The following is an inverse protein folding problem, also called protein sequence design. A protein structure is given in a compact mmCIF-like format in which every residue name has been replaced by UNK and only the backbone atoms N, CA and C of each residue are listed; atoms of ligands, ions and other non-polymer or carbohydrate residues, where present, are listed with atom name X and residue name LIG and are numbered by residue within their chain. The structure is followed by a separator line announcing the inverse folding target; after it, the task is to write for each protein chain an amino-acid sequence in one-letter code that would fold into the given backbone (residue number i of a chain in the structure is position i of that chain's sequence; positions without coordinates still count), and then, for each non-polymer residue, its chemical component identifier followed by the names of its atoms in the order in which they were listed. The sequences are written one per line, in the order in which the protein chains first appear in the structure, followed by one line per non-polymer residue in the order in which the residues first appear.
data_IF_497177958326
#
_entry.id   IF_497177958326
#
_cell.length_a   1.000
_cell.length_b   1.000
_cell.length_c   1.000
_cell.angle_alpha   90.00
_cell.angle_beta   90.00
_cell.angle_gamma   90.00
#
_symmetry.space_group_name_H-M   'P 1'
#
loop_
_entity.id
_entity.type
_entity.pdbx_description
1 polymer ?
#
# COMPACT_ATOMS: atom_id res chain seq x y z
N UNK A 1 12.64 -17.65 -23.24
CA UNK A 1 11.38 -18.03 -23.10
C UNK A 1 11.03 -16.95 -21.53
N UNK A 2 10.29 -16.09 -22.27
CA UNK A 2 9.74 -14.97 -21.17
C UNK A 2 8.25 -15.71 -20.76
N UNK A 3 8.02 -15.78 -19.26
CA UNK A 3 7.03 -16.09 -18.52
C UNK A 3 6.36 -15.61 -18.60
N UNK A 4 4.97 -15.46 -18.84
CA UNK A 4 3.72 -14.36 -18.96
C UNK A 4 3.66 -13.70 -17.53
N UNK A 5 4.11 -12.64 -17.39
CA UNK A 5 3.70 -12.16 -15.92
C UNK A 5 1.84 -12.12 -15.57
N UNK A 6 1.94 -12.60 -14.47
CA UNK A 6 0.53 -13.36 -13.72
C UNK A 6 -0.27 -12.37 -13.33
N UNK A 7 -1.21 -12.04 -14.51
CA UNK A 7 -2.46 -11.17 -14.66
C UNK A 7 -2.74 -11.44 -13.09
N UNK A 8 -3.31 -10.22 -12.39
CA UNK A 8 -3.71 -9.85 -10.78
C UNK A 8 -4.84 -10.93 -10.92
N UNK A 9 -4.77 -12.11 -10.39
CA UNK A 9 -6.29 -13.12 -9.57
C UNK A 9 -6.81 -12.69 -9.06
N UNK A 10 -7.77 -12.29 -8.73
CA UNK A 10 -8.78 -12.14 -7.93
C UNK A 10 -8.42 -13.34 -6.51
N UNK A 11 -8.29 -12.98 -5.18
CA UNK A 11 -7.99 -13.50 -4.08
C UNK A 11 -9.35 -14.08 -4.01
N UNK A 12 -9.21 -15.57 -4.01
CA UNK A 12 -10.70 -16.54 -3.71
C UNK A 12 -9.66 -17.07 -1.79
N UNK A 13 -11.22 -16.61 -1.19
CA UNK A 13 -11.00 -17.61 0.55
C UNK A 13 -12.17 -18.46 0.54
N UNK A 14 -11.91 -19.61 0.92
CA UNK A 14 -12.67 -20.92 1.04
C UNK A 14 -13.08 -20.81 2.64
N UNK A 15 -14.09 -21.10 3.08
CA UNK A 15 -14.71 -21.48 4.25
C UNK A 15 -15.96 -22.62 4.49
N UNK A 16 -16.75 -22.59 5.65
CA UNK A 16 -17.93 -23.14 5.79
C UNK A 16 -18.60 -22.03 6.11
N UNK A 17 -20.21 -21.76 5.25
CA UNK A 17 -21.44 -20.87 5.88
C UNK A 17 -22.19 -21.52 6.18
N UNK A 18 -23.14 -21.10 7.53
CA UNK A 18 -24.22 -21.64 7.89
C UNK A 18 -25.71 -21.46 6.99
N UNK A 19 -26.36 -22.34 6.46
CA UNK A 19 -27.64 -21.64 5.78
C UNK A 19 -28.65 -22.62 6.57
N UNK A 20 -29.47 -22.08 7.27
CA UNK A 20 -30.36 -22.41 8.37
C UNK A 20 -29.57 -23.28 9.54
N UNK A 21 -30.04 -24.73 9.44
CA UNK A 21 -29.19 -25.09 10.30
C UNK A 21 -28.44 -26.19 9.79
N UNK A 22 -27.94 -26.20 8.43
CA UNK A 22 -26.85 -27.02 7.81
C UNK A 22 -25.67 -26.18 7.64
N UNK A 23 -24.48 -26.54 7.75
CA UNK A 23 -23.18 -26.30 7.52
C UNK A 23 -22.81 -26.45 6.02
N UNK A 24 -22.37 -25.44 4.84
CA UNK A 24 -22.17 -25.79 3.47
C UNK A 24 -20.60 -25.46 3.17
N UNK A 25 -19.81 -25.62 2.65
CA UNK A 25 -18.56 -25.39 2.07
C UNK A 25 -18.81 -24.04 1.25
N UNK A 26 -18.51 -22.90 1.44
CA UNK A 26 -18.50 -21.36 0.20
C UNK A 26 -17.36 -20.93 0.05
N UNK A 27 -17.27 -20.34 -1.16
CA UNK A 27 -16.20 -19.75 -1.59
C UNK A 27 -16.05 -18.42 -1.82
N UNK A 28 -15.66 -17.19 -1.42
CA UNK A 28 -15.67 -16.17 -1.79
C UNK A 28 -14.42 -15.64 -2.25
N UNK A 29 -14.78 -14.59 -3.13
CA UNK A 29 -14.14 -13.87 -4.29
C UNK A 29 -13.83 -12.83 -3.87
N UNK A 30 -12.51 -12.30 -3.43
CA UNK A 30 -12.14 -10.63 -3.20
C UNK A 30 -11.96 -9.81 -4.32
N UNK A 31 -12.79 -9.20 -5.37
CA UNK A 31 -12.22 -8.13 -6.12
C UNK A 31 -11.90 -6.72 -5.27
N UNK A 32 -11.43 -6.16 -5.89
CA UNK A 32 -10.77 -4.46 -6.18
C UNK A 32 -9.58 -4.78 -5.43
N UNK A 33 -8.77 -5.81 -5.53
CA UNK A 33 -7.23 -5.51 -4.52
C UNK A 33 -6.96 -4.67 -5.35
N UNK A 34 -5.71 -3.82 -3.77
CA UNK A 34 -4.95 -2.35 -4.72
C UNK A 34 -3.77 -3.00 -3.73
N UNK A 35 -2.39 -2.52 -5.02
CA UNK A 35 -1.05 -3.01 -4.66
C UNK A 35 -0.89 -1.33 -3.48
N UNK A 36 0.03 -1.82 -2.57
CA UNK A 36 0.48 -0.98 -1.49
C UNK A 36 2.01 -0.67 -1.81
N UNK A 37 2.91 0.67 -2.42
CA UNK A 37 4.05 0.53 -2.05
C UNK A 37 4.15 1.37 -0.57
N UNK A 38 5.58 1.40 -0.34
CA UNK A 38 6.26 2.55 0.45
C UNK A 38 7.49 2.94 -0.20
N UNK A 39 7.40 3.99 -0.68
CA UNK A 39 8.49 4.46 -1.70
C UNK A 39 9.24 5.34 -0.17
N UNK A 40 10.77 5.17 0.03
CA UNK A 40 11.99 6.28 0.99
C UNK A 40 12.00 6.80 0.23
N UNK A 41 12.06 8.29 0.23
CA UNK A 41 12.92 9.43 -0.69
C UNK A 41 14.35 9.27 0.31
N UNK A 42 15.15 10.01 -0.49
CA UNK A 42 16.36 10.55 -0.07
C UNK A 42 16.04 11.51 1.20
N UNK A 43 17.08 10.88 2.38
CA UNK A 43 17.31 11.21 3.84
C UNK A 43 17.35 13.23 3.66
N UNK A 44 17.93 13.91 2.70
CA UNK A 44 17.97 14.93 2.39
C UNK A 44 16.42 15.75 2.37
N UNK A 45 15.31 15.08 1.47
CA UNK A 45 13.73 15.03 1.42
C UNK A 45 13.07 15.80 2.86
N UNK A 46 13.65 15.03 3.86
CA UNK A 46 12.99 15.31 5.05
C UNK A 46 13.93 15.66 5.94
N UNK A 47 14.91 16.19 5.50
CA UNK A 47 16.15 17.00 6.59
C UNK A 47 14.93 18.22 7.22
N UNK A 48 14.90 17.97 8.52
CA UNK A 48 13.89 18.91 9.27
C UNK A 48 15.13 19.80 10.06
N UNK A 49 15.98 20.48 9.38
CA UNK A 49 17.11 21.90 9.50
C UNK A 49 16.82 22.86 10.31
N UNK A 50 15.09 22.79 10.47
CA UNK A 50 14.30 24.16 11.56
C UNK A 50 13.43 23.47 12.48
N UNK A 51 13.37 22.48 12.69
CA UNK A 51 12.16 21.88 13.49
C UNK A 51 10.93 21.67 13.55
N UNK A 52 10.65 22.12 12.04
CA UNK A 52 9.50 21.98 11.56
C UNK A 52 8.17 20.88 11.83
N UNK A 53 8.56 19.67 11.14
CA UNK A 53 8.41 18.77 11.01
C UNK A 53 7.81 18.32 12.54
N UNK A 54 9.02 18.27 13.69
CA UNK A 54 8.99 17.67 15.00
C UNK A 54 7.93 18.60 15.48
N UNK A 55 7.94 19.70 15.53
CA UNK A 55 7.05 20.30 16.52
C UNK A 55 5.56 20.14 15.85
N UNK A 56 5.42 20.46 14.66
CA UNK A 56 3.89 19.72 14.16
C UNK A 56 3.37 18.73 14.54
N UNK A 57 4.40 17.06 14.44
CA UNK A 57 4.00 16.20 15.18
C UNK A 57 3.64 16.31 16.75
N UNK A 58 4.36 17.26 17.28
CA UNK A 58 3.77 17.41 18.25
C UNK A 58 2.44 17.92 18.66
N UNK A 59 2.38 19.01 18.12
CA UNK A 59 1.13 20.04 18.18
C UNK A 59 0.07 18.88 17.22
N UNK A 60 0.12 18.12 16.34
CA UNK A 60 -0.76 16.92 16.11
C UNK A 60 -1.49 16.21 17.30
N UNK A 61 0.01 15.67 18.14
CA UNK A 61 -0.17 15.08 19.25
C UNK A 61 -1.37 15.78 20.15
N UNK A 62 -1.28 16.67 20.76
CA UNK A 62 -1.77 17.61 21.33
C UNK A 62 -3.20 18.05 20.73
N UNK A 63 -3.21 18.39 19.61
CA UNK A 63 -4.97 19.14 19.10
C UNK A 63 -4.71 18.19 18.17
N UNK A 64 -6.07 17.25 17.37
CA UNK A 64 -5.62 16.65 16.28
C UNK A 64 -5.93 17.52 14.98
N UNK A 65 -6.26 18.74 15.09
CA UNK A 65 -7.21 19.41 14.14
C UNK A 65 -6.02 19.82 13.19
N UNK A 66 -4.53 20.34 13.54
CA UNK A 66 -3.55 20.28 12.90
C UNK A 66 -3.01 19.88 11.72
N UNK A 67 -3.66 18.47 11.50
CA UNK A 67 -2.85 17.29 10.80
C UNK A 67 -3.11 17.91 9.99
N UNK A 68 -4.01 18.38 9.10
CA UNK A 68 -4.20 18.99 7.90
C UNK A 68 -3.06 20.23 7.33
N UNK A 69 -2.17 20.90 8.70
CA UNK A 69 -1.54 21.50 8.00
C UNK A 69 -0.10 20.52 8.10
N UNK A 70 0.71 19.40 8.81
CA UNK A 70 0.95 18.92 9.10
C UNK A 70 1.50 17.85 7.70
N UNK A 71 0.12 17.83 7.24
CA UNK A 71 0.02 17.08 5.64
C UNK A 71 0.13 17.96 4.61
N UNK A 72 -0.06 19.51 4.68
CA UNK A 72 0.16 20.04 3.18
C UNK A 72 1.71 20.23 3.61
N UNK A 73 2.42 20.75 4.61
CA UNK A 73 3.93 21.08 4.96
C UNK A 73 4.39 19.39 4.24
N UNK A 74 4.30 18.30 4.34
CA UNK A 74 4.64 16.58 4.08
C UNK A 74 4.34 16.86 2.39
N UNK A 75 3.22 17.48 1.78
CA UNK A 75 2.91 17.22 0.70
C UNK A 75 3.80 18.33 -0.22
N UNK A 76 4.09 19.62 0.47
CA UNK A 76 4.95 20.75 -0.24
C UNK A 76 6.70 19.88 -0.31
N UNK A 77 7.47 19.41 0.24
CA UNK A 77 8.65 18.82 0.62
C UNK A 77 8.70 17.53 -0.44
N UNK A 78 7.83 16.90 -0.19
CA UNK A 78 7.24 15.62 -1.23
C UNK A 78 7.01 15.61 -2.25
N UNK A 79 6.67 16.81 -3.08
CA UNK A 79 6.47 17.65 -4.45
C UNK A 79 7.52 17.20 -5.49
N UNK A 80 8.72 16.97 -5.38
CA UNK A 80 9.55 16.23 -6.47
C UNK A 80 9.83 15.09 -6.76
N UNK A 81 9.34 14.26 -5.17
CA UNK A 81 9.37 12.85 -5.38
C UNK A 81 8.10 12.02 -5.92
N UNK A 82 6.85 12.86 -5.50
CA UNK A 82 5.95 13.04 -6.24
C UNK A 82 5.89 13.09 -7.90
N UNK A 83 6.22 14.26 -8.22
CA UNK A 83 6.67 14.44 -10.12
C UNK A 83 8.07 13.14 -10.38
N UNK A 84 8.89 13.01 -9.79
CA UNK A 84 9.46 11.49 -10.31
C UNK A 84 8.92 10.43 -10.00
N UNK A 85 7.81 10.10 -9.28
CA UNK A 85 7.60 8.92 -8.88
C UNK A 85 6.10 8.49 -10.14
N UNK A 86 5.67 10.21 -10.28
CA UNK A 86 4.66 10.30 -11.15
C UNK A 86 4.69 9.71 -12.84
N UNK A 87 5.86 10.16 -13.17
CA UNK A 87 6.69 9.70 -14.46
C UNK A 87 7.38 7.89 -14.84
N UNK A 88 7.48 7.41 -13.74
CA UNK A 88 8.21 6.34 -13.05
C UNK A 88 6.72 4.98 -13.31
N UNK A 89 5.43 5.66 -12.30
CA UNK A 89 4.35 4.68 -12.40
C UNK A 89 3.73 5.04 -13.96
N UNK A 90 3.75 6.04 -14.77
CA UNK A 90 3.43 6.26 -16.25
C UNK A 90 4.22 5.56 -17.07
N UNK A 91 5.52 5.53 -17.01
CA UNK A 91 6.24 4.49 -17.98
C UNK A 91 6.22 3.16 -17.64
N UNK A 92 5.56 2.86 -16.46
CA UNK A 92 5.27 1.07 -16.12
C UNK A 92 3.35 1.49 -16.56
N UNK A 93 2.73 2.24 -17.42
CA UNK A 93 1.84 1.51 -17.68
C UNK A 93 0.76 1.81 -16.34
N UNK A 94 0.77 2.45 -15.61
CA UNK A 94 -0.39 3.06 -14.31
C UNK A 94 -0.20 4.02 -14.21
N UNK A 95 -2.04 3.99 -14.65
CA UNK A 95 -2.90 5.44 -14.92
C UNK A 95 -3.28 5.76 -13.60
N UNK A 96 -3.60 5.12 -12.63
CA UNK A 96 -4.45 5.64 -11.76
C UNK A 96 -3.77 5.11 -10.61
N UNK A 97 -3.19 6.33 -10.00
CA UNK A 97 -2.53 5.86 -8.64
C UNK A 97 -3.13 7.13 -7.51
N UNK A 98 -2.92 6.50 -5.52
CA UNK A 98 -2.62 7.66 -5.40
C UNK A 98 -1.82 8.01 -4.23
N UNK A 99 -1.22 9.02 -4.36
CA UNK A 99 -0.11 9.44 -3.17
C UNK A 99 -0.84 9.62 -1.32
N UNK A 100 0.18 9.36 -0.47
CA UNK A 100 0.01 10.12 0.59
C UNK A 100 1.42 9.57 1.31
N UNK A 101 2.00 10.86 2.38
CA UNK A 101 2.89 10.26 3.23
C UNK A 101 2.62 10.16 4.64
N UNK A 102 3.42 9.19 4.29
CA UNK A 102 2.95 8.68 6.48
C UNK A 102 4.01 8.41 6.93
N UNK A 103 4.22 8.25 8.13
CA UNK A 103 5.00 7.33 8.50
C UNK A 103 5.38 6.58 9.35
N UNK A 104 6.41 5.74 9.36
CA UNK A 104 6.78 4.28 8.94
C UNK A 104 7.98 3.99 9.75
N UNK A 105 8.05 2.80 10.83
CA UNK A 105 8.93 2.35 11.03
C UNK A 105 10.18 1.68 10.19
N UNK A 106 11.61 1.78 10.12
CA UNK A 106 12.14 0.62 9.44
C UNK A 106 13.34 -0.11 10.71
N UNK A 107 13.56 -1.31 10.32
CA UNK A 107 14.64 -1.82 11.70
C UNK A 107 14.94 -3.19 10.80
N UNK A 108 15.18 -3.15 9.51
CA UNK A 108 15.85 -3.74 8.64
C UNK A 108 17.04 -3.66 7.70
N UNK A 109 18.13 -4.64 7.25
CA UNK A 109 19.41 -4.05 6.99
C UNK A 109 19.51 -3.87 5.38
N UNK A 110 18.60 -2.94 4.70
CA UNK A 110 18.77 -2.45 3.55
C UNK A 110 19.67 -1.36 3.42
N UNK A 111 21.05 -1.32 2.82
CA UNK A 111 21.66 -0.39 2.89
C UNK A 111 20.89 0.30 2.39
N UNK A 112 21.23 2.35 2.59
CA UNK A 112 20.68 3.26 2.03
C UNK A 112 19.68 3.71 2.85
N UNK A 113 19.02 2.79 3.62
CA UNK A 113 17.59 3.23 4.36
C UNK A 113 17.95 3.41 6.13
N UNK A 114 17.38 4.85 6.03
CA UNK A 114 17.36 4.91 7.70
C UNK A 114 16.72 3.75 9.03
N UNK A 115 17.47 3.25 9.86
CA UNK A 115 17.01 2.85 10.97
C UNK A 115 15.88 3.88 11.86
N UNK A 116 15.09 3.71 12.21
CA UNK A 116 13.75 3.95 12.95
C UNK A 116 12.94 4.71 12.17
N UNK A 117 12.03 5.56 12.65
CA UNK A 117 10.89 6.65 12.57
C UNK A 117 11.20 7.55 11.02
N UNK A 118 10.77 7.44 10.30
CA UNK A 118 10.72 7.95 9.18
C UNK A 118 9.13 8.50 7.98
N UNK A 119 9.24 9.60 7.79
CA UNK A 119 8.34 10.00 6.84
C UNK A 119 8.69 9.64 5.14
N UNK A 120 7.71 8.41 4.95
CA UNK A 120 7.52 7.27 3.77
C UNK A 120 6.53 8.20 2.66
N UNK A 121 6.49 7.78 1.00
CA UNK A 121 5.16 8.25 -0.08
C UNK A 121 4.55 7.17 -0.05
N UNK A 122 3.62 6.51 0.61
CA UNK A 122 2.95 4.98 0.16
C UNK A 122 1.75 5.80 -0.83
N UNK A 123 2.22 5.24 -1.94
CA UNK A 123 1.46 4.77 -3.63
C UNK A 123 0.28 4.05 -3.32
N UNK A 124 -0.82 3.74 -3.51
CA UNK A 124 -1.66 2.73 -3.60
C UNK A 124 -2.16 2.87 -5.26
N UNK A 125 -2.28 1.73 -5.82
CA UNK A 125 -2.59 1.79 -7.42
C UNK A 125 -3.31 0.59 -7.45
N UNK A 126 -4.06 0.09 -8.69
CA UNK A 126 -5.21 -1.09 -8.66
C UNK A 126 -4.52 -2.39 -9.06
N UNK A 127 -4.64 -3.43 -8.73
CA UNK A 127 -3.85 -5.22 -8.43
C UNK A 127 -3.67 -5.15 -10.10
N UNK A 128 -4.85 -5.03 -11.09
CA UNK A 128 -5.10 -5.07 -12.16
C UNK A 128 -3.65 -4.71 -13.52
N UNK A 129 -3.29 -3.63 -12.47
CA UNK A 129 -1.67 -2.67 -13.48
C UNK A 129 -0.70 -3.30 -12.80
N UNK A 130 0.22 -3.50 -13.75
CA UNK A 130 1.50 -4.33 -13.78
C UNK A 130 2.46 -4.14 -12.28
N UNK A 131 2.77 -5.11 -11.90
CA UNK A 131 3.78 -5.00 -10.27
C UNK A 131 5.25 -3.92 -11.01
N UNK A 132 5.33 -2.98 -10.31
CA UNK A 132 6.70 -2.29 -10.50
C UNK A 132 7.95 -3.69 -9.82
N UNK A 133 9.26 -3.28 -10.69
CA UNK A 133 10.08 -4.23 -10.83
C UNK A 133 10.97 -3.63 -9.10
N UNK A 134 11.52 -5.02 -8.83
CA UNK A 134 12.09 -4.70 -7.74
C UNK A 134 13.48 -4.14 -7.63
N UNK A 135 13.99 -3.37 -6.68
CA UNK A 135 15.13 -2.72 -6.96
C UNK A 135 15.43 -1.05 -7.63
N UNK A 136 14.18 -0.93 -8.24
CA UNK A 136 13.92 0.61 -8.37
C UNK A 136 14.52 1.43 -7.61
N UNK A 137 15.67 2.34 -7.81
CA UNK A 137 16.09 3.27 -7.46
C UNK A 137 15.51 4.99 -8.71
N UNK A 138 15.64 5.65 -8.14
CA UNK A 138 15.56 7.25 -8.09
C UNK A 138 16.58 8.04 -7.61
N UNK A 139 16.48 8.97 -8.30
CA UNK A 139 17.52 10.42 -8.34
C UNK A 139 16.55 11.24 -6.83
N UNK A 140 15.43 10.96 -6.60
CA UNK A 140 14.98 11.89 -5.01
C UNK A 140 14.23 10.63 -4.11
N UNK A 141 14.18 9.57 -4.69
CA UNK A 141 14.03 8.13 -3.83
C UNK A 141 14.94 6.79 -3.54
N UNK A 142 15.45 6.45 -2.42
CA UNK A 142 16.21 5.29 -1.92
C UNK A 142 15.85 4.11 -2.44
N UNK A 143 14.40 3.44 -1.85
CA UNK A 143 14.01 2.05 -2.47
C UNK A 143 13.18 2.21 -2.11
N UNK A 144 12.13 1.54 -2.68
CA UNK A 144 10.82 1.37 -3.04
C UNK A 144 10.47 -0.01 -2.66
N UNK A 145 9.50 -0.53 -1.45
CA UNK A 145 8.84 -1.63 -0.48
C UNK A 145 7.48 -1.67 -1.32
N UNK A 146 7.29 -3.10 -1.17
CA UNK A 146 6.03 -3.89 -1.17
C UNK A 146 5.71 -4.01 -2.98
N UNK A 147 6.72 -4.29 -3.67
CA UNK A 147 6.66 -3.50 -5.04
C UNK A 147 5.74 -5.25 -5.39
N UNK A 148 6.17 -6.22 -5.01
CA UNK A 148 6.07 -7.66 -5.04
C UNK A 148 4.85 -8.50 -4.13
N UNK A 149 4.14 -7.58 -3.11
CA UNK A 149 3.32 -8.24 -2.56
C UNK A 149 1.78 -8.32 -2.96
N UNK A 150 1.99 -9.62 -2.65
CA UNK A 150 0.64 -10.41 -2.96
C UNK A 150 -0.68 -9.61 -2.69
N UNK A 151 -1.88 -10.13 -3.39
CA UNK A 151 -3.43 -9.32 -3.54
C UNK A 151 -3.52 -10.28 -1.81
N UNK A 152 -3.43 -11.60 -2.02
CA UNK A 152 -3.56 -12.36 -0.63
C UNK A 152 -2.77 -11.70 0.91
N UNK A 153 -1.76 -11.60 0.56
CA UNK A 153 -0.56 -10.97 1.95
C UNK A 153 -1.13 -10.04 1.88
N UNK A 154 -1.50 -8.86 1.34
CA UNK A 154 -2.30 -7.41 1.53
C UNK A 154 -3.92 -7.55 2.07
N UNK A 155 -4.35 -8.70 1.41
CA UNK A 155 -5.49 -8.80 2.37
C UNK A 155 -5.52 -9.45 4.09
N UNK A 156 -4.72 -10.30 4.41
CA UNK A 156 -4.68 -10.81 5.48
C UNK A 156 -3.79 -9.63 6.38
N UNK A 157 -2.83 -9.43 6.03
CA UNK A 157 -2.21 -8.01 6.76
C UNK A 157 -3.20 -6.68 7.29
N UNK A 158 -4.02 -6.37 6.24
CA UNK A 158 -4.69 -5.56 6.28
C UNK A 158 -5.97 -5.72 7.11
N UNK A 159 -6.61 -6.69 7.04
CA UNK A 159 -7.73 -7.51 7.61
C UNK A 159 -7.43 -8.04 9.02
N UNK A 160 -5.96 -8.19 9.15
CA UNK A 160 -5.65 -8.78 10.23
C UNK A 160 -6.04 -10.27 10.58
N UNK A 161 -6.01 -11.38 9.46
CA UNK A 161 -6.48 -12.53 9.47
C UNK A 161 -5.43 -13.40 10.30
N UNK A 162 -5.15 -13.90 11.30
CA UNK A 162 -4.08 -14.57 11.94
C UNK A 162 -4.59 -16.47 11.58
N UNK A 163 -4.65 -17.09 10.38
CA UNK A 163 -5.21 -18.16 10.18
C UNK A 163 -6.69 -18.51 10.18
N UNK A 164 -7.24 -19.62 10.18
CA UNK A 164 -8.38 -19.89 10.05
C UNK A 164 -9.37 -19.13 11.38
N UNK A 165 -10.43 -18.19 10.63
CA UNK A 165 -10.81 -17.64 11.83
C UNK A 165 -12.43 -17.68 10.99
N UNK A 166 -13.36 -16.88 12.20
CA UNK A 166 -15.01 -16.11 11.69
C UNK A 166 -14.33 -15.22 10.68
N UNK A 167 -14.97 -15.02 9.30
CA UNK A 167 -15.02 -13.79 8.74
C UNK A 167 -16.42 -13.20 8.46
N UNK A 168 -16.99 -12.15 8.68
CA UNK A 168 -17.72 -11.20 8.73
C UNK A 168 -17.65 -10.77 7.21
N UNK A 169 -18.45 -10.99 5.92
CA UNK A 169 -18.38 -10.37 4.93
C UNK A 169 -19.80 -9.27 4.79
N UNK A 170 -19.43 -7.97 4.56
CA UNK A 170 -20.25 -7.10 4.70
C UNK A 170 -21.36 -7.19 2.88
N UNK A 171 -22.17 -6.87 2.78
CA UNK A 171 -22.55 -6.12 1.48
C UNK A 171 -22.20 -7.64 0.14
N UNK A 172 -22.23 -8.99 0.39
CA UNK A 172 -21.82 -10.08 -0.56
C UNK A 172 -22.64 -9.77 -1.33
N UNK A 173 -22.22 -10.05 -3.02
CA UNK A 173 -22.84 -9.82 -4.06
C UNK A 173 -22.96 -11.55 -4.72
N UNK A 174 -24.00 -11.91 -5.02
CA UNK A 174 -23.80 -12.99 -5.75
C UNK A 174 -23.30 -13.29 -6.67
N UNK A 175 -22.52 -14.38 -6.93
CA UNK A 175 -21.45 -14.36 -7.87
C UNK A 175 -21.97 -15.53 -9.33
N UNK A 176 -23.31 -15.06 -9.86
CA UNK A 176 -23.60 -15.74 -11.16
C UNK A 176 -22.72 -16.25 -12.09
N UNK A 177 -22.74 -17.89 -11.63
CA UNK A 177 -22.05 -18.59 -12.49
C UNK A 177 -22.62 -19.03 -13.78
N UNK A 178 -22.74 -17.84 -14.74
CA UNK A 178 -23.18 -18.38 -15.92
C UNK A 178 -22.68 -19.22 -16.35
N UNK A 179 -23.62 -20.61 -16.39
CA UNK A 179 -23.37 -22.22 -17.10
C UNK A 179 -22.45 -21.38 -18.66
N UNK A 180 -20.76 -21.61 -18.75
CA UNK A 180 -20.12 -22.13 -19.98
C UNK A 180 -20.51 -23.55 -20.40
#
# INVERSE_FOLDING_TARGET
MLLPNPSPSPTATSGQGQQGSKWASVCCVVKGCQRSLLVVPQPDVFRDEDGSIALLEAEVKAEPGRKLELLKLLQERCSAVKAELREVLQRHGIRSFRMVPVKRSYAFEVPGVPHGEQWCLKVRYAATDPALPHGLTGTTFVAIFGANASCLESLVLKRGLRGPSWVRLREPKKVDYGNQ
#
